data_IF_478830695079
#
_entry.id   IF_478830695079
#
_cell.length_a   1.000
_cell.length_b   1.000
_cell.length_c   1.000
_cell.angle_alpha   90.00
_cell.angle_beta   90.00
_cell.angle_gamma   90.00
#
_symmetry.space_group_name_H-M   'P 1'
#
loop_
_entity.id
_entity.type
_entity.pdbx_description
1 polymer ?
#
# COMPACT_ATOMS: atom_id res chain seq x y z
N UNK A 1 11.62 11.88 -8.14
CA UNK A 1 10.59 10.52 -8.71
C UNK A 1 9.55 11.13 -9.04
N UNK A 2 8.80 10.97 -10.39
CA UNK A 2 7.48 11.68 -10.28
C UNK A 2 6.55 10.26 -10.93
N UNK A 3 5.56 10.22 -10.23
CA UNK A 3 4.80 8.68 -10.34
C UNK A 3 3.98 8.89 -11.58
N UNK A 4 4.51 8.06 -12.63
CA UNK A 4 3.73 7.58 -13.97
C UNK A 4 2.63 6.76 -13.84
N UNK A 5 1.26 7.01 -14.09
CA UNK A 5 0.30 6.41 -14.11
C UNK A 5 -0.32 6.15 -15.60
N UNK A 6 -0.38 5.02 -16.10
CA UNK A 6 -1.85 5.25 -17.16
C UNK A 6 -2.59 6.15 -16.84
N UNK A 7 -3.50 6.75 -18.41
CA UNK A 7 -4.74 7.04 -17.96
C UNK A 7 -5.75 6.18 -17.66
N UNK A 8 -6.06 4.82 -18.10
CA UNK A 8 -6.70 4.01 -17.38
C UNK A 8 -7.04 4.13 -15.62
N UNK A 9 -5.38 3.62 -15.20
CA UNK A 9 -5.40 4.01 -13.69
C UNK A 9 -5.92 5.42 -12.84
N UNK A 10 -5.33 6.58 -13.86
CA UNK A 10 -5.73 7.51 -13.33
C UNK A 10 -6.94 7.86 -13.47
N UNK A 11 -8.27 7.68 -14.26
CA UNK A 11 -9.45 7.43 -14.46
C UNK A 11 -9.41 6.54 -13.18
N UNK A 12 -9.16 5.79 -12.84
CA UNK A 12 -9.51 4.87 -11.66
C UNK A 12 -9.14 5.34 -10.26
N UNK A 13 -8.28 6.11 -10.04
CA UNK A 13 -7.62 6.93 -8.93
C UNK A 13 -9.01 8.36 -8.74
N UNK A 14 -9.16 8.44 -10.25
CA UNK A 14 -10.11 9.84 -9.87
C UNK A 14 -11.35 9.66 -9.26
N UNK A 15 -12.11 8.61 -9.95
CA UNK A 15 -13.44 8.13 -9.39
C UNK A 15 -13.08 7.40 -7.84
N UNK A 16 -12.28 7.13 -7.43
CA UNK A 16 -11.87 7.00 -5.82
C UNK A 16 -11.67 8.02 -5.49
N UNK A 17 -11.70 8.87 -5.85
CA UNK A 17 -11.39 10.55 -5.12
C UNK A 17 -13.12 11.01 -5.17
N UNK A 18 -13.75 10.38 -6.74
CA UNK A 18 -15.44 10.95 -6.70
C UNK A 18 -16.05 10.32 -5.33
N UNK A 19 -15.64 9.06 -5.04
CA UNK A 19 -16.74 8.31 -3.90
C UNK A 19 -16.34 9.28 -3.01
N UNK A 20 -15.99 10.05 -3.02
CA UNK A 20 -15.47 11.12 -1.60
C UNK A 20 -15.38 12.52 -1.66
N UNK A 21 -15.89 13.59 -0.41
CA UNK A 21 -16.10 14.98 -0.63
C UNK A 21 -15.23 14.77 0.71
N UNK A 22 -15.62 13.82 1.74
CA UNK A 22 -15.09 13.85 3.55
C UNK A 22 -14.29 12.88 4.02
N UNK A 23 -14.08 12.02 3.48
CA UNK A 23 -13.20 10.27 4.28
C UNK A 23 -11.85 10.94 3.36
N UNK A 24 -10.55 10.47 3.90
CA UNK A 24 -9.32 10.28 3.55
C UNK A 24 -9.19 8.96 2.93
N UNK A 25 -8.48 8.88 1.59
CA UNK A 25 -8.38 7.34 0.72
C UNK A 25 -6.81 8.15 0.28
N UNK A 26 -6.47 6.46 0.37
CA UNK A 26 -4.83 6.43 -0.01
C UNK A 26 -4.76 5.52 -0.51
N UNK A 27 -3.35 5.68 -1.55
CA UNK A 27 -2.66 4.45 -2.24
C UNK A 27 -1.44 4.07 -0.90
N UNK A 28 -1.27 3.03 -0.77
CA UNK A 28 -0.42 2.81 0.54
C UNK A 28 0.63 1.54 -0.67
N UNK A 29 1.64 0.85 0.69
CA UNK A 29 1.79 -0.54 0.64
C UNK A 29 2.87 -0.79 -0.89
N UNK A 30 3.14 -1.80 -1.64
CA UNK A 30 3.94 -2.36 -2.65
C UNK A 30 3.00 -1.50 -3.88
N UNK A 31 2.21 -0.82 -3.81
CA UNK A 31 1.37 -0.25 -4.79
C UNK A 31 2.24 1.02 -5.07
N UNK A 32 2.30 1.97 -4.04
CA UNK A 32 3.32 3.15 -3.92
C UNK A 32 4.75 3.13 -4.11
N UNK A 33 5.30 1.96 -3.81
CA UNK A 33 6.73 1.65 -3.58
C UNK A 33 7.35 1.33 -5.41
N UNK A 34 5.80 0.71 -5.81
CA UNK A 34 6.30 -0.03 -7.75
C UNK A 34 5.76 1.41 -8.45
N UNK A 35 5.07 1.71 -8.01
CA UNK A 35 5.16 3.18 -8.65
C UNK A 35 6.20 4.02 -8.87
N UNK A 36 6.75 4.48 -7.44
CA UNK A 36 7.96 5.37 -7.21
C UNK A 36 8.88 4.70 -8.13
N UNK A 37 9.00 3.40 -8.12
CA UNK A 37 10.04 2.48 -8.86
C UNK A 37 10.05 2.68 -10.29
N UNK A 38 8.88 3.25 -10.85
CA UNK A 38 8.10 3.57 -12.88
C UNK A 38 8.17 2.08 -12.88
N UNK A 39 7.58 1.06 -12.01
CA UNK A 39 7.00 -0.24 -12.47
C UNK A 39 5.45 -0.24 -12.61
N UNK A 40 5.47 -1.22 -13.22
CA UNK A 40 4.00 -1.24 -13.88
C UNK A 40 3.22 -1.97 -12.25
N UNK A 41 2.00 -1.81 -11.61
CA UNK A 41 1.44 -2.62 -10.87
C UNK A 41 -0.19 -3.11 -11.28
N UNK A 42 -0.72 -4.58 -10.94
CA UNK A 42 -2.08 -4.94 -11.61
C UNK A 42 -2.53 -4.76 -9.76
N UNK A 43 -1.85 -4.64 -9.01
CA UNK A 43 -2.30 -4.74 -7.32
C UNK A 43 -2.48 -3.35 -6.88
N UNK A 44 -3.33 -2.96 -6.65
CA UNK A 44 -3.13 -1.85 -5.75
C UNK A 44 -4.03 -1.98 -4.41
N UNK A 45 -3.18 -1.23 -3.40
CA UNK A 45 -3.11 -1.21 -1.89
C UNK A 45 -3.75 0.07 -1.79
N UNK A 46 -5.17 -0.05 -1.13
CA UNK A 46 -6.01 1.28 -0.82
C UNK A 46 -6.37 1.35 0.52
N UNK A 47 -6.05 2.02 1.50
CA UNK A 47 -6.30 2.54 2.77
C UNK A 47 -7.48 3.60 2.79
N UNK A 48 -8.76 3.08 3.73
CA UNK A 48 -9.21 4.29 3.99
C UNK A 48 -9.91 4.69 5.26
N UNK A 49 -9.98 6.01 5.53
CA UNK A 49 -10.21 6.22 6.82
C UNK A 49 -11.29 6.13 6.54
N UNK A 50 -12.02 5.11 8.00
CA UNK A 50 -13.51 4.67 7.95
C UNK A 50 -13.65 3.17 7.29
N UNK A 51 -14.75 2.91 6.63
CA UNK A 51 -15.00 1.55 6.58
C UNK A 51 -14.51 1.47 5.34
N UNK A 52 -13.14 0.31 5.56
CA UNK A 52 -13.22 -0.17 3.92
C UNK A 52 -13.68 -1.21 3.16
N UNK A 53 -14.75 -2.32 3.73
CA UNK A 53 -15.44 -2.94 3.26
C UNK A 53 -16.80 -2.51 2.37
N UNK A 54 -16.90 -1.54 3.04
CA UNK A 54 -18.57 -0.48 2.46
C UNK A 54 -17.86 0.40 1.49
N UNK A 55 -16.54 1.08 1.65
CA UNK A 55 -16.05 1.55 0.24
C UNK A 55 -15.91 0.76 -1.07
N UNK A 56 -15.20 -0.56 -0.34
CA UNK A 56 -15.28 -1.97 -1.44
C UNK A 56 -16.28 -1.62 -2.19
N UNK A 57 -17.03 -1.93 -1.80
CA UNK A 57 -18.68 -2.51 -2.13
C UNK A 57 -19.14 -0.94 -2.74
N UNK A 58 -18.82 0.20 -2.93
CA UNK A 58 -19.52 1.05 -3.62
C UNK A 58 -18.29 1.15 -4.50
N UNK A 59 -17.38 1.12 -4.49
CA UNK A 59 -16.52 1.15 -5.63
C UNK A 59 -16.78 -0.56 -6.73
N UNK A 60 -16.97 -1.41 -6.23
CA UNK A 60 -17.42 -2.54 -7.01
C UNK A 60 -18.94 -1.91 -7.77
N UNK A 61 -19.64 -1.91 -7.34
CA UNK A 61 -21.36 -0.80 -7.94
C UNK A 61 -20.59 -0.07 -8.57
N UNK A 62 -19.80 1.10 -8.46
CA UNK A 62 -19.53 1.84 -10.01
C UNK A 62 -19.04 1.29 -11.33
N UNK A 63 -17.98 0.04 -10.78
CA UNK A 63 -16.79 -0.12 -11.79
C UNK A 63 -17.34 -1.63 -12.30
N UNK A 64 -18.25 -2.00 -12.05
CA UNK A 64 -19.18 -3.30 -12.07
C UNK A 64 -18.03 -4.69 -12.22
N UNK A 65 -16.93 -4.71 -10.68
CA UNK A 65 -16.16 -5.42 -10.58
C UNK A 65 -16.68 -7.17 -9.70
N UNK A 66 -15.75 -7.76 -9.52
CA UNK A 66 -16.11 -8.95 -9.00
C UNK A 66 -15.77 -8.49 -7.29
N UNK A 67 -16.64 -8.19 -6.17
CA UNK A 67 -16.12 -7.97 -4.69
C UNK A 67 -15.78 -9.48 -4.15
N UNK A 68 -14.82 -9.63 -3.21
CA UNK A 68 -14.65 -10.71 -2.18
C UNK A 68 -14.48 -10.20 -0.81
N UNK A 69 -15.20 -10.62 -0.17
CA UNK A 69 -14.46 -10.43 1.46
C UNK A 69 -13.49 -10.74 1.82
N UNK A 70 -12.30 -10.23 2.51
CA UNK A 70 -11.54 -10.90 2.73
C UNK A 70 -11.12 -11.71 4.21
N UNK A 71 -11.61 -10.57 4.83
CA UNK A 71 -11.78 -10.23 6.60
C UNK A 71 -12.68 -9.37 7.19
N UNK A 72 -13.60 -9.60 7.63
CA UNK A 72 -14.77 -8.72 8.37
C UNK A 72 -13.94 -8.18 9.40
N UNK A 73 -13.64 -9.11 10.55
CA UNK A 73 -13.02 -8.24 11.74
C UNK A 73 -11.95 -7.50 11.22
N UNK A 74 -11.05 -7.07 10.33
CA UNK A 74 -10.02 -6.06 10.18
C UNK A 74 -10.52 -5.66 8.96
N UNK A 75 -11.53 -5.22 8.37
CA UNK A 75 -12.64 -4.06 7.67
C UNK A 75 -11.38 -4.75 6.04
N UNK A 76 -11.49 -5.74 5.16
CA UNK A 76 -10.47 -6.34 4.74
C UNK A 76 -11.23 -6.57 3.69
N UNK A 77 -11.20 -5.80 2.24
CA UNK A 77 -12.36 -6.40 1.08
C UNK A 77 -11.12 -6.21 0.04
N UNK A 78 -11.47 -7.40 -1.47
CA UNK A 78 -10.84 -7.24 -2.75
C UNK A 78 -11.96 -7.06 -3.95
N UNK A 79 -11.60 -6.25 -4.51
CA UNK A 79 -12.19 -5.90 -5.74
C UNK A 79 -11.56 -6.23 -6.95
N UNK A 80 -12.05 -7.14 -8.24
CA UNK A 80 -11.03 -7.60 -8.56
C UNK A 80 -11.94 -6.92 -10.30
N UNK A 81 -10.88 -6.06 -11.48
CA UNK A 81 -11.50 -5.43 -12.62
C UNK A 81 -10.82 -6.26 -13.25
N UNK A 82 -11.54 -7.01 -14.36
CA UNK A 82 -10.42 -8.12 -15.07
C UNK A 82 -9.00 -8.69 -14.65
N UNK A 83 -8.21 -8.14 -14.81
CA UNK A 83 -6.67 -7.99 -14.17
C UNK A 83 -5.91 -7.27 -13.49
N UNK A 84 -6.77 -6.08 -12.99
CA UNK A 84 -6.50 -5.35 -11.93
C UNK A 84 -7.34 -5.92 -10.45
N UNK A 85 -6.49 -5.95 -9.68
CA UNK A 85 -6.94 -6.20 -7.89
C UNK A 85 -6.56 -5.15 -7.42
N UNK A 86 -7.86 -4.82 -6.49
CA UNK A 86 -8.17 -3.90 -5.77
C UNK A 86 -8.16 -4.31 -3.92
N UNK A 87 -6.90 -4.15 -2.95
CA UNK A 87 -7.60 -4.67 -2.13
C UNK A 87 -7.43 -3.33 -0.83
N UNK A 88 -8.95 -3.33 -0.55
CA UNK A 88 -9.33 -2.10 0.50
C UNK A 88 -9.04 -2.55 1.86
N UNK A 89 -8.52 -1.92 3.00
CA UNK A 89 -8.14 -1.73 4.04
C UNK A 89 -9.20 -0.13 4.87
N UNK A 90 -9.76 -0.69 5.98
CA UNK A 90 -10.62 0.25 6.64
C UNK A 90 -9.13 0.82 8.17
N UNK A 91 -9.59 1.72 8.30
CA UNK A 91 -8.64 2.49 9.22
C UNK A 91 -9.38 4.04 10.38
N UNK A 92 -8.64 4.51 11.61
CA UNK A 92 -8.91 5.56 11.89
C UNK A 92 -7.02 6.23 11.72
N UNK A 93 -6.56 5.70 11.39
CA UNK A 93 -5.01 6.68 11.28
C UNK A 93 -4.49 5.69 10.26
N UNK A 94 -4.07 6.52 8.87
CA UNK A 94 -2.95 6.12 8.08
C UNK A 94 -1.33 6.66 9.13
N UNK A 95 -1.57 7.08 9.93
CA UNK A 95 -0.11 7.00 10.59
C UNK A 95 0.13 5.36 11.49
N UNK A 96 -1.04 5.47 11.84
CA UNK A 96 -0.89 3.97 12.98
C UNK A 96 -0.93 2.82 11.45
N UNK A 97 -1.72 2.63 10.44
CA UNK A 97 -1.55 1.82 9.51
C UNK A 97 0.09 1.82 8.97
N UNK A 98 0.53 2.38 8.69
CA UNK A 98 1.75 2.95 8.53
C UNK A 98 2.84 2.43 9.42
N UNK A 99 2.86 2.27 10.62
CA UNK A 99 3.39 2.22 11.64
C UNK A 99 4.01 0.58 12.04
N UNK A 100 2.32 -0.17 11.74
CA UNK A 100 2.41 -1.78 12.02
C UNK A 100 3.20 -2.58 10.56
N UNK A 101 3.41 -1.76 9.36
CA UNK A 101 3.62 -2.61 8.37
C UNK A 101 5.19 -3.01 8.54
N UNK A 102 5.89 -3.69 7.58
CA UNK A 102 6.86 -4.16 7.45
C UNK A 102 8.38 -3.80 7.21
N UNK A 103 8.89 -3.31 6.47
CA UNK A 103 9.84 -1.77 6.04
C UNK A 103 9.14 -0.69 5.21
N UNK A 104 10.37 0.29 5.69
CA UNK A 104 10.02 1.73 5.45
C UNK A 104 9.57 2.12 4.02
N UNK A 105 10.72 0.91 3.22
CA UNK A 105 9.47 1.31 1.81
C UNK A 105 8.41 0.57 1.36
N UNK A 106 7.63 0.51 2.41
CA UNK A 106 6.38 -0.07 1.99
C UNK A 106 5.36 0.54 3.42
N UNK A 107 6.31 1.46 3.90
CA UNK A 107 5.31 2.41 5.16
C UNK A 107 5.45 3.61 4.61
N UNK A 108 4.89 3.60 3.14
CA UNK A 108 4.55 5.41 2.70
C UNK A 108 2.99 5.19 2.22
N UNK A 109 2.37 6.38 2.29
CA UNK A 109 0.74 6.66 1.48
C UNK A 109 1.16 7.62 1.03
N UNK A 110 0.09 7.75 -0.31
CA UNK A 110 -0.10 9.02 -0.93
C UNK A 110 -1.90 9.22 -0.73
N UNK A 111 -2.02 10.52 -0.48
CA UNK A 111 -3.11 10.85 -0.18
C UNK A 111 -4.35 11.20 -1.99
N UNK A 112 -4.98 10.92 -1.57
CA UNK A 112 -6.09 10.99 -2.86
C UNK A 112 -7.28 11.73 -2.83
N UNK A 113 -7.54 12.96 -3.83
CA UNK A 113 -6.76 12.97 -5.19
C UNK A 113 -5.49 13.58 -5.23
N UNK A 114 -5.55 14.53 -4.35
CA UNK A 114 -4.08 15.44 -3.76
C UNK A 114 -2.82 15.39 -4.18
N UNK A 115 -2.42 13.52 -4.00
CA UNK A 115 -1.09 12.98 -4.38
C UNK A 115 -0.06 13.69 -3.96
N UNK A 116 -0.48 13.82 -2.31
CA UNK A 116 0.42 14.35 -0.92
C UNK A 116 0.85 13.05 -1.10
N UNK A 117 2.02 13.05 -0.83
CA UNK A 117 2.72 11.56 -0.19
C UNK A 117 3.12 12.33 1.24
N UNK A 118 2.87 10.67 2.19
CA UNK A 118 2.97 10.75 3.63
C UNK A 118 3.99 9.58 4.13
N UNK A 119 5.26 10.04 4.56
CA UNK A 119 6.12 9.28 4.35
C UNK A 119 7.02 8.81 5.96
N UNK A 120 6.15 8.84 6.83
CA UNK A 120 7.09 9.55 8.22
C UNK A 120 8.14 8.37 9.01
N UNK A 121 8.42 7.20 7.91
CA UNK A 121 9.46 6.54 8.45
C UNK A 121 10.51 6.56 7.14
N UNK A 122 10.45 7.52 6.10
CA UNK A 122 12.06 7.63 5.61
C UNK A 122 11.68 6.79 3.82
N UNK A 123 11.07 5.76 4.01
CA UNK A 123 10.79 4.74 3.21
C UNK A 123 11.50 5.43 1.68
N UNK A 124 11.02 7.15 1.24
CA UNK A 124 11.62 7.29 -0.30
C UNK A 124 13.01 7.54 0.20
N UNK A 125 13.20 7.63 0.93
CA UNK A 125 15.15 7.74 1.09
C UNK A 125 15.94 6.41 1.09
N UNK A 126 15.65 5.38 1.40
CA UNK A 126 15.79 4.17 1.85
C UNK A 126 15.54 3.51 0.28
N UNK A 127 14.00 3.52 -0.35
CA UNK A 127 14.01 3.25 -1.30
C UNK A 127 14.65 3.96 -2.73
N UNK A 128 15.26 5.47 -2.60
CA UNK A 128 16.22 5.69 -3.26
C UNK A 128 18.06 5.22 -3.08
N UNK A 129 17.92 5.04 -2.18
CA UNK A 129 19.39 4.36 -1.91
C UNK A 129 18.86 2.33 -1.62
N UNK A 130 18.40 1.71 -2.02
CA UNK A 130 17.65 0.65 -2.27
C UNK A 130 18.13 -0.35 -0.69
N UNK A 131 17.69 0.32 0.23
CA UNK A 131 17.77 -0.03 1.50
C UNK A 131 16.44 -0.94 2.12
N UNK A 132 16.49 -2.02 2.65
CA UNK A 132 15.27 -3.17 3.29
C UNK A 132 15.74 -2.49 4.73
N UNK A 133 14.86 -2.03 5.51
CA UNK A 133 14.60 -1.16 7.29
C UNK A 133 13.74 -1.21 7.26
N UNK A 134 13.33 -1.98 8.46
CA UNK A 134 12.16 -2.33 9.37
C UNK A 134 11.31 -1.15 9.97
N UNK A 135 10.56 -1.16 10.00
CA UNK A 135 9.65 0.50 10.94
C UNK A 135 10.28 -0.17 12.26
N UNK A 136 10.11 -1.07 12.77
CA UNK A 136 9.82 -1.25 13.60
C UNK A 136 10.22 -3.02 14.11
N UNK A 137 11.15 -2.98 15.09
CA UNK A 137 11.61 -4.46 14.82
C UNK A 137 10.40 -5.52 15.44
N UNK A 138 9.87 -5.38 16.42
CA UNK A 138 8.53 -6.29 16.46
C UNK A 138 7.55 -6.17 15.54
N UNK A 139 7.54 -5.43 14.58
CA UNK A 139 6.91 -5.48 13.16
C UNK A 139 7.59 -6.84 12.17
N UNK A 140 8.67 -6.95 12.67
CA UNK A 140 9.19 -8.94 11.94
C UNK A 140 9.24 -9.89 12.66
N UNK A 141 9.44 -9.37 14.53
CA UNK A 141 9.13 -10.45 15.32
C UNK A 141 8.14 -11.22 15.13
N UNK A 142 7.08 -10.59 15.07
CA UNK A 142 5.82 -11.60 15.47
C UNK A 142 5.23 -12.21 14.14
N UNK A 143 6.12 -12.00 12.93
CA UNK A 143 5.49 -12.42 11.44
C UNK A 143 6.42 -13.28 10.87
N UNK A 144 6.60 -14.13 10.44
CA UNK A 144 8.11 -14.99 10.29
C UNK A 144 8.19 -14.99 8.95
N UNK A 145 6.89 -14.61 7.86
CA UNK A 145 6.34 -14.08 6.65
C UNK A 145 6.89 -12.56 6.01
N UNK A 146 7.60 -12.15 7.16
CA UNK A 146 8.24 -10.94 7.05
C UNK A 146 9.03 -10.76 6.65
N UNK A 147 10.04 -11.93 7.27
CA UNK A 147 11.54 -12.42 7.36
C UNK A 147 11.84 -12.72 6.12
N UNK A 148 10.73 -13.65 5.06
CA UNK A 148 10.95 -14.11 4.08
C UNK A 148 10.73 -13.20 3.03
N UNK A 149 9.84 -11.85 3.23
CA UNK A 149 10.17 -10.86 2.63
C UNK A 149 10.64 -9.80 2.49
N UNK A 150 11.95 -9.73 3.07
CA UNK A 150 13.28 -9.33 2.86
C UNK A 150 13.78 -9.87 1.99
N UNK A 151 14.12 -10.83 2.31
CA UNK A 151 15.02 -11.68 1.21
C UNK A 151 14.47 -11.83 -0.23
N UNK A 152 13.13 -11.78 -0.32
CA UNK A 152 12.35 -11.89 -1.75
C UNK A 152 12.80 -10.20 -2.41
N UNK A 153 12.72 -9.16 -1.27
CA UNK A 153 12.67 -7.67 -1.88
C UNK A 153 14.42 -7.42 -2.35
N UNK A 154 15.34 -8.34 -1.40
CA UNK A 154 16.51 -8.42 -1.77
C UNK A 154 16.94 -8.92 -2.75
N UNK A 155 16.11 -10.02 -3.28
CA UNK A 155 16.29 -10.90 -4.85
C UNK A 155 15.92 -10.26 -5.68
N UNK A 156 14.54 -9.38 -5.78
CA UNK A 156 13.78 -8.60 -6.96
C UNK A 156 14.26 -7.23 -6.99
N UNK A 157 15.01 -6.59 -6.28
CA UNK A 157 15.37 -5.34 -6.23
C UNK A 157 16.36 -5.24 -6.24
N UNK A 158 17.28 -6.20 -5.74
CA UNK A 158 19.10 -6.12 -5.45
C UNK A 158 19.07 -4.86 -4.41
N UNK A 159 17.93 -4.62 -2.99
CA UNK A 159 18.51 -4.04 -2.39
C UNK A 159 19.58 -4.69 -1.16
N UNK A 160 19.71 -3.49 -0.48
CA UNK A 160 20.44 -4.47 0.94
C UNK A 160 19.33 -4.12 2.09
N UNK A 161 19.66 -5.28 2.68
CA UNK A 161 19.27 -5.20 4.12
C UNK A 161 19.96 -4.46 4.49
N UNK A 162 19.46 -3.22 5.85
CA UNK A 162 19.88 -2.27 6.59
C UNK A 162 21.27 -3.44 8.11
N UNK A 163 21.79 -3.37 8.64
CA UNK A 163 22.30 -4.07 9.49
C UNK A 163 21.68 -4.09 10.73
N UNK A 164 21.14 -3.12 11.25
CA UNK A 164 20.29 -3.55 12.44
C UNK A 164 19.22 -4.38 12.37
N UNK A 165 18.45 -4.01 10.94
CA UNK A 165 16.96 -4.97 10.59
C UNK A 165 17.87 -6.26 10.61
N UNK A 166 18.96 -6.40 9.89
CA UNK A 166 19.84 -8.01 9.98
C UNK A 166 19.90 -8.82 11.39
N UNK A 167 19.92 -7.68 12.38
CA UNK A 167 19.92 -9.25 13.79
C UNK A 167 18.50 -9.58 14.00
N UNK A 168 17.29 -8.73 13.49
CA UNK A 168 16.15 -8.83 13.76
C UNK A 168 15.65 -10.17 13.45
N UNK A 169 16.43 -10.42 12.01
CA UNK A 169 16.00 -11.44 10.78
C UNK A 169 16.63 -12.97 10.78
#
# INVERSE_FOLDING_TARGET
>A
MSIKLTNNIRDIISSLSDLYRERAVYLVGGTLRDLLLGRETKDFDVFVIGNGVEFARQFQRRRSGRFILLDEARDEARVVLGDLIFDFNGGISIESDLARRDFTINSMAMRLPSSRIIDPFGGRADLRKGIIRTVREENLSDDALRVLRAFRFKSLYGFSIEKKTRYTI
#
